data_IF_565514118951
#
_entry.id   IF_565514118951
#
_cell.length_a   1.000
_cell.length_b   1.000
_cell.length_c   1.000
_cell.angle_alpha   90.00
_cell.angle_beta   90.00
_cell.angle_gamma   90.00
#
_symmetry.space_group_name_H-M   'P 1'
#
loop_
_entity.id
_entity.type
_entity.pdbx_description
1 polymer ?
#
# COMPACT_ATOMS: atom_id res chain seq x y z
N UNK A 1 -10.56 -0.98 -15.61
CA UNK A 1 -9.40 -2.16 -15.02
C UNK A 1 -10.92 -2.57 -14.35
N UNK A 2 -10.78 -3.69 -13.88
CA UNK A 2 -11.72 -5.13 -12.99
C UNK A 2 -10.88 -4.42 -11.55
N UNK A 3 -11.81 -4.36 -10.67
CA UNK A 3 -11.75 -4.20 -9.19
C UNK A 3 -10.90 -4.74 -8.40
N UNK A 4 -10.63 -6.21 -8.62
CA UNK A 4 -9.85 -7.06 -8.26
C UNK A 4 -8.64 -7.50 -8.53
N UNK A 5 -8.02 -6.38 -9.82
CA UNK A 5 -6.78 -6.20 -10.52
C UNK A 5 -6.67 -5.00 -10.04
N UNK A 6 -7.21 -4.05 -9.68
CA UNK A 6 -6.94 -3.09 -8.91
C UNK A 6 -6.13 -2.99 -7.19
N UNK A 7 -7.32 -4.37 -6.99
CA UNK A 7 -6.86 -4.53 -5.84
C UNK A 7 -5.27 -5.27 -5.46
N UNK A 8 -4.95 -6.33 -6.34
CA UNK A 8 -3.56 -7.00 -6.80
C UNK A 8 -2.53 -5.97 -6.92
N UNK A 9 -2.94 -5.00 -7.63
CA UNK A 9 -1.72 -3.98 -7.83
C UNK A 9 -1.53 -2.55 -6.72
N UNK A 10 -2.89 -2.55 -6.06
CA UNK A 10 -2.66 -1.34 -4.93
C UNK A 10 -1.67 -2.49 -3.95
N UNK A 11 -1.98 -4.02 -3.30
CA UNK A 11 -0.78 -4.93 -3.08
C UNK A 11 0.27 -5.05 -2.99
N UNK A 12 0.68 -5.18 -4.67
CA UNK A 12 1.62 -5.41 -4.98
C UNK A 12 2.66 -3.72 -4.77
N UNK A 13 2.05 -2.55 -5.05
CA UNK A 13 2.53 -1.35 -4.61
C UNK A 13 3.25 -1.08 -3.59
N UNK A 14 2.04 -1.40 -2.35
CA UNK A 14 2.41 -1.33 -1.07
C UNK A 14 3.47 -1.85 -0.40
N UNK A 15 3.59 -3.24 -0.77
CA UNK A 15 4.31 -4.22 -0.38
C UNK A 15 5.93 -3.49 -0.41
N UNK A 16 5.94 -3.26 -2.33
CA UNK A 16 7.08 -2.59 -2.86
C UNK A 16 7.71 -1.00 -2.15
N UNK A 17 6.93 -0.21 -1.68
CA UNK A 17 6.75 0.89 -0.83
C UNK A 17 7.12 0.32 0.48
N UNK A 18 6.91 -0.59 1.11
CA UNK A 18 7.69 -0.72 2.34
C UNK A 18 8.66 -1.32 2.40
N UNK A 19 9.15 -2.13 1.23
CA UNK A 19 10.46 -2.40 1.16
C UNK A 19 11.76 -1.44 0.50
N UNK A 20 11.43 -0.15 -0.03
CA UNK A 20 11.86 0.96 -0.09
C UNK A 20 11.77 2.02 0.84
N UNK A 21 10.89 1.97 1.77
CA UNK A 21 11.38 2.84 3.08
C UNK A 21 11.55 2.13 3.97
N UNK A 22 12.10 0.92 4.05
CA UNK A 22 13.05 0.04 5.01
C UNK A 22 13.97 0.47 4.74
N UNK A 23 14.57 0.16 2.88
CA UNK A 23 15.78 0.02 2.37
C UNK A 23 16.27 2.08 2.83
N UNK A 24 15.43 2.47 2.50
CA UNK A 24 16.01 4.22 2.82
C UNK A 24 16.00 4.36 4.39
N UNK A 25 15.27 3.79 5.41
CA UNK A 25 15.45 4.26 6.68
C UNK A 25 17.12 3.40 6.64
N UNK A 26 17.26 2.10 6.28
CA UNK A 26 18.86 1.55 6.68
C UNK A 26 19.57 2.50 6.09
N UNK A 27 20.07 2.80 4.78
CA UNK A 27 20.78 4.13 4.40
C UNK A 27 20.87 5.28 5.10
N UNK A 28 19.83 5.91 5.78
CA UNK A 28 20.07 6.98 6.90
C UNK A 28 20.89 6.70 8.12
N UNK A 29 20.06 5.52 8.56
CA UNK A 29 20.45 4.83 9.61
C UNK A 29 21.79 4.57 9.90
N UNK A 30 22.60 4.55 9.11
CA UNK A 30 24.41 4.29 8.47
C UNK A 30 25.04 5.46 8.06
N UNK A 31 24.34 6.31 7.25
CA UNK A 31 24.94 7.83 7.13
C UNK A 31 24.92 8.66 8.17
N UNK A 32 23.64 9.20 8.89
CA UNK A 32 23.78 9.58 10.54
C UNK A 32 25.17 9.81 11.10
N UNK A 33 25.31 8.78 12.08
CA UNK A 33 26.21 7.98 12.79
C UNK A 33 27.57 8.37 12.14
N UNK A 34 27.57 8.13 11.04
CA UNK A 34 28.69 8.13 10.60
C UNK A 34 29.44 9.62 10.02
N UNK A 35 28.41 10.17 9.52
CA UNK A 35 28.62 11.50 9.57
C UNK A 35 29.46 12.61 10.67
N UNK A 36 29.02 12.33 11.85
CA UNK A 36 29.50 12.52 13.48
C UNK A 36 31.06 12.05 13.11
N UNK A 37 31.64 10.55 13.13
CA UNK A 37 32.73 10.22 13.10
C UNK A 37 33.29 10.38 11.21
N UNK A 38 33.10 10.93 10.44
CA UNK A 38 34.06 11.10 9.63
C UNK A 38 34.43 12.51 9.59
N UNK A 39 34.11 13.64 10.23
CA UNK A 39 34.61 14.90 10.93
C UNK A 39 35.77 14.65 11.95
N UNK A 40 35.49 13.20 12.57
CA UNK A 40 37.24 13.10 13.65
C UNK A 40 38.03 12.19 12.81
N UNK A 41 37.93 11.33 11.68
CA UNK A 41 38.55 10.93 10.84
C UNK A 41 38.83 11.49 10.03
N UNK A 42 40.07 12.10 9.61
CA UNK A 42 40.54 13.07 8.96
C UNK A 42 41.82 13.01 8.62
N UNK A 43 42.33 11.41 8.33
CA UNK A 43 43.65 11.41 8.17
C UNK A 43 43.22 10.77 6.37
N UNK A 44 45.23 11.08 6.14
CA UNK A 44 45.42 11.26 4.92
C UNK A 44 44.99 9.84 4.01
N UNK A 45 45.04 10.04 2.25
CA UNK A 45 44.60 8.67 1.91
C UNK A 45 43.81 8.27 1.70
N UNK A 46 42.65 7.96 3.01
CA UNK A 46 41.62 7.27 3.07
C UNK A 46 40.42 8.48 3.05
N UNK A 47 40.45 9.88 2.73
CA UNK A 47 39.70 10.67 2.24
C UNK A 47 38.78 10.99 1.53
N UNK A 48 39.75 10.40 0.16
CA UNK A 48 38.46 10.08 -1.05
C UNK A 48 37.93 9.56 -1.44
N UNK A 49 38.39 8.30 -0.68
CA UNK A 49 37.08 6.65 -0.80
C UNK A 49 36.63 6.93 -0.28
N UNK A 50 36.10 7.66 0.99
CA UNK A 50 35.37 7.66 2.12
C UNK A 50 34.56 8.92 1.17
N UNK A 51 34.88 10.31 0.66
CA UNK A 51 34.31 11.20 0.05
C UNK A 51 33.38 10.24 -1.38
N UNK A 52 33.60 9.48 -1.68
CA UNK A 52 33.48 8.79 -3.04
C UNK A 52 31.97 7.92 -2.52
N UNK A 53 32.02 7.05 -1.47
CA UNK A 53 31.04 6.05 -0.75
C UNK A 53 29.68 7.18 -0.47
N UNK A 54 30.34 8.22 0.51
CA UNK A 54 29.54 9.13 1.03
C UNK A 54 28.66 9.73 -0.17
N UNK A 55 29.10 10.45 -1.04
CA UNK A 55 28.41 10.65 -2.40
C UNK A 55 27.37 10.03 -2.94
N UNK A 56 28.22 8.45 -3.05
CA UNK A 56 27.25 7.35 -3.90
C UNK A 56 26.11 6.97 -3.16
N UNK A 57 25.80 7.25 -1.49
CA UNK A 57 25.45 6.62 -0.40
C UNK A 57 23.85 7.76 -0.49
N UNK A 58 24.31 9.14 -1.18
CA UNK A 58 23.50 9.84 -0.81
C UNK A 58 22.94 9.99 -2.70
N UNK A 59 23.44 9.77 -3.10
CA UNK A 59 23.02 9.34 -4.96
C UNK A 59 21.92 8.15 -4.62
N UNK A 60 22.18 6.70 -4.43
CA UNK A 60 21.07 6.13 -3.68
C UNK A 60 20.07 6.34 -3.31
N UNK A 61 20.17 7.34 -1.91
CA UNK A 61 18.97 7.56 -1.41
C UNK A 61 18.27 9.15 -1.77
N UNK A 62 18.62 9.77 -2.97
CA UNK A 62 18.28 10.32 -3.60
C UNK A 62 16.79 9.44 -4.78
N UNK A 63 17.34 8.47 -5.51
CA UNK A 63 16.79 7.75 -6.25
C UNK A 63 16.09 7.07 -5.38
N UNK A 64 16.11 6.37 -4.46
CA UNK A 64 15.24 5.84 -3.26
C UNK A 64 13.94 6.72 -3.34
N UNK A 65 14.25 8.05 -2.65
CA UNK A 65 13.11 9.25 -2.39
C UNK A 65 12.50 9.21 -3.45
N UNK A 66 13.20 9.42 -4.49
CA UNK A 66 12.19 9.81 -6.02
C UNK A 66 11.59 8.27 -6.17
N UNK A 67 11.93 7.10 -6.11
CA UNK A 67 11.10 5.69 -6.46
C UNK A 67 10.27 5.74 -5.39
N UNK A 68 10.49 6.26 -4.28
CA UNK A 68 8.73 6.39 -3.19
C UNK A 68 7.79 7.19 -3.42
N UNK A 69 8.31 8.46 -3.79
CA UNK A 69 7.08 9.13 -4.65
C UNK A 69 6.60 8.73 -5.35
N UNK A 70 7.24 8.63 -6.55
CA UNK A 70 6.48 7.57 -7.89
C UNK A 70 5.66 6.42 -7.39
N UNK A 71 6.06 5.75 -6.53
CA UNK A 71 5.19 4.38 -6.18
C UNK A 71 3.96 4.99 -5.18
N UNK A 72 3.83 6.00 -4.45
CA UNK A 72 3.11 6.83 -4.01
C UNK A 72 1.96 7.53 -4.59
N UNK A 73 2.50 8.26 -5.28
CA UNK A 73 1.55 8.79 -6.68
C UNK A 73 1.08 7.73 -7.19
N UNK A 74 1.39 6.48 -7.51
CA UNK A 74 0.39 5.99 -8.25
C UNK A 74 -0.38 5.02 -7.55
N UNK A 75 -0.09 4.28 -6.34
CA UNK A 75 -0.84 4.10 -5.07
C UNK A 75 -2.36 5.15 -4.81
N UNK A 76 -1.66 6.46 -5.09
CA UNK A 76 -2.54 7.37 -4.86
C UNK A 76 -3.79 7.53 -6.17
N UNK A 77 -3.31 7.09 -7.29
CA UNK A 77 -4.15 7.17 -8.56
C UNK A 77 -4.57 5.76 -8.62
N UNK A 78 -4.46 4.76 -8.27
CA UNK A 78 -5.23 3.53 -8.28
C UNK A 78 -6.29 3.62 -6.57
N UNK A 79 -5.94 4.29 -5.75
CA UNK A 79 -7.01 4.37 -5.12
C UNK A 79 -8.32 5.07 -5.22
N UNK A 80 -7.85 6.60 -6.15
CA UNK A 80 -9.12 7.16 -6.77
C UNK A 80 -10.01 6.02 -7.54
N UNK A 81 -9.05 5.44 -8.21
CA UNK A 81 -9.97 4.43 -9.21
C UNK A 81 -10.26 3.28 -8.80
N UNK A 82 -9.84 2.96 -7.73
CA UNK A 82 -11.18 1.69 -6.90
C UNK A 82 -12.14 2.43 -6.35
N UNK A 83 -12.21 3.67 -5.89
CA UNK A 83 -13.51 4.27 -5.26
C UNK A 83 -14.33 4.56 -6.35
N UNK A 84 -13.93 4.82 -7.42
CA UNK A 84 -14.70 5.28 -8.83
C UNK A 84 -15.47 3.68 -9.04
N UNK A 85 -14.83 2.59 -9.33
CA UNK A 85 -15.07 1.03 -9.33
C UNK A 85 -16.33 0.74 -8.36
N UNK A 86 -15.89 0.88 -7.09
CA UNK A 86 -16.95 0.64 -5.72
C UNK A 86 -18.27 1.35 -5.93
N UNK A 87 -17.92 2.87 -6.47
CA UNK A 87 -18.87 3.32 -6.57
C UNK A 87 -20.26 2.97 -7.44
N UNK A 88 -19.02 2.85 -8.95
CA UNK A 88 -20.05 2.43 -10.20
C UNK A 88 -20.42 1.25 -9.64
N UNK A 89 -20.00 0.12 -9.01
CA UNK A 89 -20.73 -0.79 -9.04
C UNK A 89 -21.77 -1.21 -7.81
N UNK A 90 -21.77 -0.16 -6.78
CA UNK A 90 -22.97 0.14 -6.13
C UNK A 90 -23.98 0.56 -7.04
N UNK A 91 -23.87 1.82 -7.77
CA UNK A 91 -24.77 2.38 -8.38
C UNK A 91 -25.24 1.24 -9.66
N UNK A 92 -24.96 0.39 -10.38
CA UNK A 92 -25.37 -0.19 -11.45
C UNK A 92 -25.68 -2.10 -10.77
N UNK A 93 -26.03 -2.08 -9.79
CA UNK A 93 -26.28 -3.37 -9.12
C UNK A 93 -25.21 -4.74 -9.09
N UNK A 94 -24.08 -4.63 -9.03
CA UNK A 94 -23.45 -5.39 -9.10
C UNK A 94 -22.51 -5.34 -7.47
N UNK A 95 -23.36 -5.01 -6.63
CA UNK A 95 -23.22 -4.60 -5.50
C UNK A 95 -22.83 -6.31 -4.57
N UNK A 96 -23.34 -7.51 -5.19
CA UNK A 96 -22.75 -8.44 -4.35
C UNK A 96 -20.71 -9.16 -4.73
N UNK A 97 -20.52 -8.51 -6.05
CA UNK A 97 -18.99 -7.89 -6.27
C UNK A 97 -18.42 -7.38 -5.03
N UNK A 98 -19.03 -5.92 -5.40
CA UNK A 98 -18.40 -4.86 -4.68
C UNK A 98 -18.05 -5.21 -2.96
N UNK A 99 -19.53 -6.17 -2.65
CA UNK A 99 -19.27 -6.58 -0.90
C UNK A 99 -18.01 -7.38 -0.87
N UNK A 100 -18.12 -8.67 -1.62
CA UNK A 100 -16.96 -9.70 -1.60
C UNK A 100 -15.22 -8.82 -1.35
N UNK A 101 -15.54 -7.90 -2.69
CA UNK A 101 -13.78 -7.17 -2.56
C UNK A 101 -13.46 -6.37 -1.17
N UNK A 102 -14.77 -6.29 -0.93
CA UNK A 102 -14.30 -4.92 -0.09
C UNK A 102 -14.24 -6.07 1.29
N UNK A 103 -15.40 -6.77 1.73
CA UNK A 103 -14.53 -7.65 2.59
C UNK A 103 -13.62 -8.89 2.68
N UNK A 104 -12.96 -9.07 2.02
CA UNK A 104 -11.89 -9.94 1.39
C UNK A 104 -10.82 -9.40 1.22
N UNK A 105 -10.41 -8.13 0.51
CA UNK A 105 -9.41 -7.81 -0.06
C UNK A 105 -9.29 -6.15 0.94
N UNK A 106 -10.07 -5.61 1.06
CA UNK A 106 -10.20 -4.20 2.34
C UNK A 106 -9.35 -4.88 3.86
N UNK A 107 -8.65 -3.64 4.38
CA UNK A 107 -8.25 -3.64 5.32
C UNK A 107 -8.21 -2.10 5.64
N UNK A 108 -8.33 -2.35 7.17
CA UNK A 108 -7.87 -0.76 8.13
C UNK A 108 -6.98 -1.27 8.95
N UNK A 109 -6.09 -0.29 8.95
CA UNK A 109 -4.93 -0.49 10.01
C UNK A 109 -5.92 0.25 11.38
N UNK A 110 -5.52 0.01 12.44
CA UNK A 110 -6.16 0.38 13.68
C UNK A 110 -4.96 0.97 14.55
N UNK A 111 -5.26 1.65 15.49
CA UNK A 111 -4.11 2.33 16.10
C UNK A 111 -3.14 1.56 16.55
N UNK A 112 -3.52 0.36 16.75
CA UNK A 112 -2.20 -0.42 17.16
C UNK A 112 -1.18 -0.91 16.20
N UNK A 113 -1.53 -0.66 14.83
CA UNK A 113 -0.94 -0.80 13.63
C UNK A 113 -1.21 -2.69 12.98
N UNK A 114 -2.28 -3.01 13.53
CA UNK A 114 -2.78 -3.89 13.48
C UNK A 114 -3.94 -3.83 11.90
N UNK A 115 -3.51 -4.52 11.21
CA UNK A 115 -4.48 -4.68 9.68
C UNK A 115 -5.48 -5.92 10.26
N UNK A 116 -7.34 -5.15 10.26
CA UNK A 116 -8.60 -5.59 10.49
C UNK A 116 -9.27 -5.61 9.18
N UNK A 117 -10.13 -6.59 8.75
CA UNK A 117 -11.09 -6.38 7.91
C UNK A 117 -11.91 -5.33 7.74
N UNK A 118 -12.95 -4.91 7.41
CA UNK A 118 -13.95 -3.92 7.45
C UNK A 118 -15.21 -4.72 8.40
N UNK A 119 -15.63 -3.88 8.62
CA UNK A 119 -16.84 -4.32 9.13
C UNK A 119 -18.27 -4.07 8.66
N UNK A 120 -18.96 -4.68 9.05
CA UNK A 120 -20.02 -4.23 7.84
C UNK A 120 -21.04 -3.06 7.84
N UNK A 121 -20.66 -2.90 8.70
CA UNK A 121 -21.22 -0.87 9.28
C UNK A 121 -20.61 -0.50 8.01
N UNK A 122 -19.28 -0.21 8.12
CA UNK A 122 -18.59 0.23 7.42
C UNK A 122 -18.44 -0.17 5.52
N UNK A 123 -18.55 -0.93 5.53
CA UNK A 123 -19.13 -1.56 4.03
C UNK A 123 -20.51 -1.20 3.35
N UNK A 124 -20.83 -1.42 4.68
CA UNK A 124 -22.38 -0.50 3.86
C UNK A 124 -22.15 1.27 4.22
N UNK A 125 -21.83 2.24 4.28
CA UNK A 125 -21.52 3.40 4.10
C UNK A 125 -21.09 3.40 3.11
N UNK A 126 -20.18 2.31 2.37
CA UNK A 126 -19.44 2.54 1.49
C UNK A 126 -20.01 2.43 0.25
N UNK A 127 -21.01 1.39 0.24
CA UNK A 127 -22.41 1.00 -1.03
C UNK A 127 -23.64 1.44 -0.46
N UNK A 128 -23.49 2.60 0.44
CA UNK A 128 -25.02 3.06 0.66
C UNK A 128 -26.25 2.19 0.76
N UNK A 129 -25.57 1.40 2.02
CA UNK A 129 -26.90 0.88 2.20
C UNK A 129 -26.58 0.08 3.78
N UNK A 130 -27.60 -0.87 4.27
CA UNK A 130 -27.24 -0.88 5.47
C UNK A 130 -26.86 -2.07 5.91
N UNK A 131 -26.03 -2.53 7.12
CA UNK A 131 -25.50 -3.80 7.58
C UNK A 131 -26.15 -4.63 6.62
N UNK A 132 -27.63 -4.99 7.55
CA UNK A 132 -28.06 -6.37 7.05
C UNK A 132 -28.09 -6.72 5.44
N UNK A 133 -28.19 -5.41 5.00
CA UNK A 133 -28.32 -5.81 3.02
C UNK A 133 -26.70 -5.86 2.92
N UNK A 134 -25.69 -5.03 3.33
CA UNK A 134 -24.27 -5.93 3.00
C UNK A 134 -24.31 -7.31 3.10
N UNK A 135 -24.62 -7.97 4.83
CA UNK A 135 -24.25 -9.18 4.75
C UNK A 135 -25.57 -10.06 3.66
N UNK A 136 -26.58 -9.57 3.70
CA UNK A 136 -27.15 -10.00 2.84
C UNK A 136 -26.81 -10.63 1.17
N UNK A 137 -25.62 -9.35 0.92
CA UNK A 137 -25.39 -9.41 -0.34
C UNK A 137 -24.10 -10.32 -0.32
N UNK A 138 -23.46 -10.00 0.30
CA UNK A 138 -22.30 -11.43 0.55
C UNK A 138 -22.42 -12.67 0.69
N UNK A 139 -23.66 -13.39 1.22
CA UNK A 139 -23.85 -14.77 1.48
C UNK A 139 -24.34 -15.04 0.36
N UNK A 140 -25.16 -14.12 -0.58
CA UNK A 140 -25.44 -14.43 -1.82
C UNK A 140 -24.63 -14.78 -2.87
N UNK A 141 -23.78 -13.85 -2.64
CA UNK A 141 -22.57 -13.62 -3.76
C UNK A 141 -21.38 -15.42 -3.44
N UNK A 142 -21.69 -15.49 -1.93
CA UNK A 142 -20.16 -16.67 -1.86
C UNK A 142 -21.44 -17.87 -2.06
N UNK A 143 -22.17 -17.42 -2.25
CA UNK A 143 -23.09 -19.14 -2.44
C UNK A 143 -23.15 -19.34 -4.04
N UNK A 144 -23.17 -18.31 -4.71
CA UNK A 144 -22.86 -18.49 -6.02
C UNK A 144 -21.73 -18.86 -6.36
N UNK A 145 -20.63 -18.64 -6.10
CA UNK A 145 -19.06 -18.44 -6.21
C UNK A 145 -19.25 -20.63 -5.64
N UNK A 146 -19.21 -20.71 -4.44
CA UNK A 146 -19.35 -21.84 -4.80
C UNK A 146 -20.36 -22.98 -5.48
N UNK A 147 -21.18 -22.43 -5.61
CA UNK A 147 -22.19 -23.31 -6.98
C UNK A 147 -21.31 -23.15 -8.30
N UNK A 148 -20.50 -22.72 -8.97
CA UNK A 148 -19.85 -22.56 -9.66
C UNK A 148 -18.46 -23.41 -9.56
N UNK A 149 -17.96 -23.65 -8.18
CA UNK A 149 -16.89 -24.30 -8.08
C UNK A 149 -17.32 -25.99 -7.82
N UNK A 150 -18.24 -25.94 -7.50
CA UNK A 150 -18.88 -27.43 -7.15
C UNK A 150 -19.52 -27.78 -8.43
#
# INVERSE_FOLDING_TARGET
MILEDIYNQLEELKNNLEYYQNRLEEIKSLVMPQATKFDKIIVDGGKHIDSILKYVEIENRQQLEVTILYIESKIRDLEILKNKEIDRLAKFGEKGKAVVLLREKEFIVDSQGKKRHLTWNEIGRKLYCDERTARNWYKLATKERKRVLS
#
